data_IF_996845826529
#
_entry.id   IF_996845826529
#
_cell.length_a   1.000
_cell.length_b   1.000
_cell.length_c   1.000
_cell.angle_alpha   90.00
_cell.angle_beta   90.00
_cell.angle_gamma   90.00
#
_symmetry.space_group_name_H-M   'P 1'
#
loop_
_entity.id
_entity.type
_entity.pdbx_description
1 polymer ?
#
# COMPACT_ATOMS: atom_id res chain seq x y z
N UNK A 1 5.94 -30.00 16.62
CA UNK A 1 6.31 -29.24 15.05
C UNK A 1 6.15 -27.80 14.78
N UNK A 2 7.23 -27.04 14.47
CA UNK A 2 7.62 -25.92 14.25
C UNK A 2 6.19 -25.21 13.06
N UNK A 3 6.02 -24.14 13.44
CA UNK A 3 4.55 -23.35 12.47
C UNK A 3 5.13 -22.83 11.49
N UNK A 4 4.73 -22.95 10.11
CA UNK A 4 5.28 -22.27 9.14
C UNK A 4 3.72 -21.93 7.95
N UNK A 5 3.49 -20.73 7.67
CA UNK A 5 2.83 -20.26 6.27
C UNK A 5 3.76 -20.59 4.65
N UNK A 6 2.67 -20.88 4.00
CA UNK A 6 2.98 -21.06 2.56
C UNK A 6 2.24 -19.81 1.87
N UNK A 7 2.89 -19.12 0.73
CA UNK A 7 2.83 -18.56 -0.04
C UNK A 7 3.08 -19.07 -1.15
N UNK A 8 2.00 -19.08 -2.26
CA UNK A 8 1.56 -19.53 -3.52
C UNK A 8 1.25 -18.06 -4.29
N UNK A 9 2.06 -18.19 -5.71
CA UNK A 9 1.63 -17.00 -6.65
C UNK A 9 1.32 -18.05 -8.30
N UNK A 10 0.34 -17.27 -8.63
CA UNK A 10 0.08 -17.77 -10.30
C UNK A 10 -0.42 -16.23 -10.82
N UNK A 11 0.72 -15.91 -12.23
CA UNK A 11 0.07 -14.52 -13.04
C UNK A 11 -0.60 -14.37 -14.22
N UNK A 12 -1.58 -15.51 -14.44
CA UNK A 12 -2.24 -15.64 -15.83
C UNK A 12 -3.34 -16.82 -15.39
N UNK A 13 -4.86 -16.16 -15.83
CA UNK A 13 -5.97 -16.79 -16.15
C UNK A 13 -5.85 -18.30 -16.24
N UNK A 14 -5.06 -18.87 -17.41
CA UNK A 14 -4.99 -20.05 -17.35
C UNK A 14 -4.13 -20.84 -16.43
N UNK A 15 -3.34 -20.16 -15.66
CA UNK A 15 -2.23 -21.53 -14.69
C UNK A 15 -3.55 -21.30 -13.26
N UNK A 16 -4.44 -20.13 -13.10
CA UNK A 16 -5.61 -20.67 -12.47
C UNK A 16 -6.76 -21.16 -12.21
N UNK A 17 -6.73 -21.69 -13.52
CA UNK A 17 -7.76 -22.56 -13.88
C UNK A 17 -6.77 -23.94 -13.92
N UNK A 18 -5.63 -24.64 -13.80
CA UNK A 18 -4.96 -25.61 -14.34
C UNK A 18 -4.18 -26.06 -12.89
N UNK A 19 -3.03 -26.65 -12.71
CA UNK A 19 -2.47 -27.10 -12.01
C UNK A 19 -1.57 -26.19 -11.02
N UNK A 20 -0.97 -25.40 -11.41
CA UNK A 20 -0.23 -24.56 -11.35
C UNK A 20 -0.18 -24.48 -9.42
N UNK A 21 -1.44 -24.34 -8.52
CA UNK A 21 -1.54 -24.16 -7.45
C UNK A 21 -1.04 -25.76 -6.37
N UNK A 22 -1.65 -26.59 -7.57
CA UNK A 22 -1.97 -27.96 -6.71
C UNK A 22 -0.11 -28.22 -6.46
N UNK A 23 0.56 -28.31 -7.91
CA UNK A 23 1.90 -28.29 -8.01
C UNK A 23 3.19 -27.34 -7.36
N UNK A 24 2.76 -26.21 -7.10
CA UNK A 24 3.50 -25.53 -5.82
C UNK A 24 2.76 -25.90 -4.75
N UNK A 25 1.72 -25.65 -4.33
CA UNK A 25 1.40 -26.64 -3.00
C UNK A 25 1.98 -28.12 -2.47
N UNK A 26 2.28 -29.17 -3.41
CA UNK A 26 2.68 -30.05 -3.08
C UNK A 26 4.34 -29.94 -3.26
N UNK A 27 4.82 -29.23 -3.69
CA UNK A 27 6.16 -28.99 -3.72
C UNK A 27 6.64 -28.13 -1.89
N UNK A 28 6.03 -27.34 -1.58
CA UNK A 28 5.88 -26.85 -0.25
C UNK A 28 5.67 -27.84 0.52
N UNK A 29 4.84 -28.34 0.47
CA UNK A 29 4.35 -29.57 1.52
C UNK A 29 5.23 -30.41 1.94
N UNK A 30 5.81 -30.76 0.57
CA UNK A 30 7.04 -31.68 0.83
C UNK A 30 8.05 -31.44 1.52
N UNK A 31 8.85 -29.78 1.71
CA UNK A 31 9.82 -29.20 2.14
C UNK A 31 9.12 -29.10 3.53
N UNK A 32 7.93 -28.98 3.89
CA UNK A 32 7.43 -28.78 4.80
C UNK A 32 7.48 -29.83 5.99
N UNK A 33 7.28 -30.86 5.28
CA UNK A 33 7.32 -32.25 5.93
C UNK A 33 8.73 -32.63 6.28
N UNK A 34 9.51 -33.01 5.16
CA UNK A 34 10.82 -32.88 5.31
C UNK A 34 11.69 -32.15 6.42
N UNK A 35 11.08 -30.85 6.82
CA UNK A 35 12.00 -30.27 7.39
C UNK A 35 10.81 -29.76 9.01
N UNK A 36 10.17 -31.03 9.45
CA UNK A 36 9.69 -31.42 9.91
C UNK A 36 8.61 -29.92 10.65
N UNK A 37 7.38 -29.12 9.47
CA UNK A 37 6.67 -27.93 9.54
C UNK A 37 5.74 -28.16 9.62
N UNK A 38 4.61 -27.51 10.23
CA UNK A 38 3.29 -27.75 10.41
C UNK A 38 2.58 -26.24 9.56
N UNK A 39 1.87 -26.72 8.10
CA UNK A 39 1.30 -25.89 7.75
C UNK A 39 0.19 -25.26 8.32
N UNK A 40 0.26 -23.65 8.56
CA UNK A 40 -0.71 -23.33 9.20
C UNK A 40 -2.00 -22.40 8.47
N UNK A 41 -1.28 -21.36 7.66
CA UNK A 41 -2.33 -21.08 6.86
C UNK A 41 -1.56 -20.56 5.14
N UNK A 42 -2.54 -21.09 4.07
CA UNK A 42 -1.80 -20.64 2.79
C UNK A 42 -2.07 -19.02 2.05
N UNK A 43 -1.25 -18.52 1.67
CA UNK A 43 -1.66 -17.24 0.89
C UNK A 43 -1.68 -17.62 -0.69
N UNK A 44 -2.24 -17.11 -0.89
CA UNK A 44 -2.37 -17.06 -2.91
C UNK A 44 -2.74 -15.94 -3.09
N UNK A 45 -1.69 -15.27 -4.59
CA UNK A 45 -1.67 -14.20 -4.85
C UNK A 45 -2.26 -14.93 -6.51
N UNK A 46 -3.22 -14.23 -7.02
CA UNK A 46 -4.05 -14.60 -8.48
C UNK A 46 -4.18 -13.57 -8.76
N UNK A 47 -3.16 -14.07 -10.26
CA UNK A 47 -3.57 -13.08 -11.53
C UNK A 47 -2.11 -11.57 -11.57
N UNK A 48 -1.48 -11.77 -10.94
CA UNK A 48 -0.79 -10.99 -9.91
C UNK A 48 0.58 -11.27 -10.87
N UNK A 49 1.58 -10.44 -11.69
CA UNK A 49 2.85 -10.91 -12.65
C UNK A 49 3.97 -10.89 -11.14
N UNK A 50 5.09 -11.01 -11.37
CA UNK A 50 5.91 -11.08 -10.37
C UNK A 50 7.03 -9.60 -10.61
N UNK A 51 6.42 -9.12 -11.33
CA UNK A 51 7.02 -7.23 -11.49
C UNK A 51 6.50 -6.27 -11.26
N UNK A 52 5.33 -7.04 -10.59
CA UNK A 52 3.76 -5.93 -9.88
C UNK A 52 4.41 -5.40 -8.50
N UNK A 53 4.86 -4.65 -8.13
CA UNK A 53 4.82 -3.64 -6.67
C UNK A 53 4.74 -4.11 -5.61
N UNK A 54 5.13 -4.46 -4.26
CA UNK A 54 5.43 -5.06 -3.09
C UNK A 54 2.97 -4.62 -2.79
N UNK A 55 3.18 -3.46 -3.15
CA UNK A 55 1.67 -2.41 -2.76
C UNK A 55 0.37 -3.19 -3.42
N UNK A 56 0.52 -2.94 -4.65
CA UNK A 56 -0.50 -4.00 -5.31
C UNK A 56 -0.32 -5.60 -5.03
N UNK A 57 0.08 -6.29 -4.36
CA UNK A 57 0.07 -7.94 -3.87
C UNK A 57 -0.83 -8.02 -2.41
N UNK A 58 -1.94 -8.29 -2.27
CA UNK A 58 -2.22 -8.32 -1.02
C UNK A 58 -2.32 -9.82 -0.39
N UNK A 59 -2.27 -11.03 -0.98
CA UNK A 59 -1.54 -11.78 -0.36
C UNK A 59 -0.73 -11.97 -0.23
N UNK A 60 0.92 -11.00 -0.62
CA UNK A 60 1.97 -11.22 0.17
C UNK A 60 1.78 -10.17 1.56
N UNK A 61 1.25 -8.96 1.12
CA UNK A 61 1.06 -7.96 2.27
C UNK A 61 0.33 -8.66 3.34
N UNK A 62 -0.84 -9.75 3.16
CA UNK A 62 -1.37 -10.25 4.18
C UNK A 62 -0.07 -11.50 4.66
N UNK A 63 0.49 -11.77 4.28
CA UNK A 63 1.60 -13.13 4.65
C UNK A 63 2.75 -12.10 5.78
N UNK A 64 2.97 -10.82 5.28
CA UNK A 64 3.75 -10.37 6.21
C UNK A 64 3.11 -9.87 7.51
N UNK A 65 2.34 -9.33 7.75
CA UNK A 65 1.12 -9.21 8.50
C UNK A 65 1.05 -10.25 9.26
N UNK A 66 0.47 -11.57 8.61
CA UNK A 66 0.65 -12.69 9.85
C UNK A 66 1.52 -13.43 10.48
N UNK A 67 3.04 -12.85 9.88
CA UNK A 67 4.08 -13.29 10.41
C UNK A 67 4.57 -12.82 11.20
N UNK A 68 4.12 -11.06 11.64
CA UNK A 68 4.07 -10.12 12.58
C UNK A 68 2.88 -10.55 13.78
N UNK A 69 2.30 -10.75 13.48
CA UNK A 69 1.29 -10.65 14.33
C UNK A 69 0.61 -12.13 15.30
N UNK A 70 1.20 -13.27 14.47
CA UNK A 70 1.19 -14.81 15.22
C UNK A 70 2.12 -15.26 15.78
N UNK A 71 3.61 -14.60 15.61
CA UNK A 71 4.98 -15.05 16.18
C UNK A 71 4.90 -16.31 15.44
N UNK A 72 4.97 -16.66 14.16
CA UNK A 72 5.02 -17.34 13.52
C UNK A 72 6.58 -17.05 12.40
N UNK A 73 7.48 -17.62 12.25
CA UNK A 73 9.15 -16.76 11.83
C UNK A 73 9.24 -17.85 10.48
N UNK A 74 8.38 -18.66 10.28
CA UNK A 74 8.63 -19.12 8.79
C UNK A 74 7.76 -18.78 7.59
N UNK A 75 7.91 -19.05 6.67
CA UNK A 75 7.06 -18.61 5.34
C UNK A 75 8.13 -19.65 4.22
N UNK A 76 7.33 -20.50 3.47
CA UNK A 76 7.38 -21.43 2.10
C UNK A 76 6.91 -21.23 0.80
N UNK A 77 8.05 -21.49 -0.20
CA UNK A 77 7.81 -20.99 -0.97
C UNK A 77 8.22 -22.33 -2.12
N UNK A 78 7.61 -22.30 -3.46
CA UNK A 78 7.93 -23.16 -4.32
C UNK A 78 9.55 -22.95 -4.68
N UNK A 79 9.48 -21.44 -4.96
CA UNK A 79 10.80 -21.12 -5.96
C UNK A 79 10.73 -19.58 -5.47
N UNK A 80 12.06 -18.28 -5.72
CA UNK A 80 12.05 -17.55 -5.58
C UNK A 80 11.55 -16.27 -6.76
N UNK A 81 10.79 -17.75 -7.98
CA UNK A 81 10.25 -16.53 -8.70
C UNK A 81 8.88 -16.20 -8.34
N UNK A 82 8.10 -16.97 -7.75
CA UNK A 82 6.79 -16.56 -7.06
C UNK A 82 7.16 -15.41 -6.13
N UNK A 83 7.99 -15.07 -5.22
CA UNK A 83 8.57 -13.97 -4.72
C UNK A 83 7.98 -12.44 -5.77
N UNK A 84 9.14 -12.75 -6.58
CA UNK A 84 9.17 -11.50 -7.70
C UNK A 84 9.85 -12.32 -9.06
N UNK A 85 10.16 -11.95 -10.08
CA UNK A 85 10.61 -12.21 -11.39
C UNK A 85 12.15 -11.59 -11.35
N UNK A 86 12.01 -9.88 -10.57
CA UNK A 86 13.39 -8.91 -10.80
C UNK A 86 14.06 -9.37 -9.31
N UNK A 87 15.41 -9.83 -9.74
CA UNK A 87 16.62 -10.16 -8.67
C UNK A 87 16.36 -8.90 -7.58
N UNK A 88 16.67 -7.64 -7.91
CA UNK A 88 16.35 -6.92 -7.04
C UNK A 88 15.06 -6.55 -5.84
N UNK A 89 14.06 -7.08 -6.37
CA UNK A 89 12.59 -7.36 -5.57
C UNK A 89 13.36 -8.22 -5.23
N UNK A 90 13.53 -9.96 -5.05
CA UNK A 90 13.84 -11.13 -4.62
C UNK A 90 14.38 -10.66 -2.82
N UNK A 91 15.86 -10.12 -3.63
CA UNK A 91 16.63 -9.74 -2.69
C UNK A 91 16.82 -8.91 -1.20
N UNK A 92 15.41 -8.17 -1.80
CA UNK A 92 15.11 -7.01 -1.31
C UNK A 92 14.11 -7.55 -0.05
N UNK A 93 13.07 -8.26 -0.74
CA UNK A 93 12.15 -9.20 0.25
C UNK A 93 12.72 -9.85 1.15
N UNK A 94 13.70 -10.59 0.60
CA UNK A 94 14.57 -11.65 1.58
C UNK A 94 15.72 -11.49 2.62
N UNK A 95 15.87 -9.82 2.38
CA UNK A 95 16.55 -9.11 3.21
C UNK A 95 15.80 -8.93 4.39
N UNK A 96 14.58 -8.43 4.33
CA UNK A 96 13.45 -7.58 5.07
C UNK A 96 13.33 -8.65 6.20
N UNK A 97 12.94 -9.88 5.18
CA UNK A 97 12.39 -10.79 6.35
C UNK A 97 13.43 -11.23 7.32
N UNK A 98 14.92 -11.75 6.32
CA UNK A 98 16.03 -11.84 7.36
C UNK A 98 16.24 -11.01 8.48
N UNK A 99 16.11 -9.70 8.13
CA UNK A 99 16.29 -8.32 9.00
C UNK A 99 15.25 -8.12 9.93
N UNK A 100 13.68 -8.95 9.96
CA UNK A 100 12.92 -8.98 10.86
C UNK A 100 13.10 -10.50 11.58
N UNK A 101 13.91 -11.30 11.73
CA UNK A 101 13.63 -12.22 11.63
C UNK A 101 13.20 -13.44 11.58
N UNK A 102 12.58 -13.51 10.53
CA UNK A 102 11.81 -14.37 9.38
C UNK A 102 13.07 -15.07 8.69
N UNK A 103 12.34 -16.46 8.28
CA UNK A 103 12.95 -17.64 7.58
C UNK A 103 11.85 -17.60 6.38
N UNK A 104 12.86 -17.85 5.23
CA UNK A 104 12.00 -17.98 3.82
C UNK A 104 12.69 -19.39 3.56
N UNK A 105 11.73 -20.50 3.13
CA UNK A 105 12.38 -21.81 2.96
C UNK A 105 11.60 -21.79 1.38
N UNK A 106 12.81 -22.25 0.24
CA UNK A 106 12.31 -22.31 -0.55
C UNK A 106 12.23 -23.70 -0.62
N UNK A 107 11.25 -24.74 -1.83
CA UNK A 107 11.92 -26.18 -2.48
C UNK A 107 12.60 -26.30 -3.46
N UNK A 108 13.12 -24.82 -4.10
CA UNK A 108 13.71 -25.29 -5.22
C UNK A 108 15.38 -24.67 -4.94
N UNK A 109 15.25 -23.67 -4.32
CA UNK A 109 16.90 -23.08 -3.83
C UNK A 109 16.92 -23.49 -1.99
N UNK A 110 17.68 -24.42 -1.89
CA UNK A 110 17.55 -24.45 -0.50
C UNK A 110 18.50 -23.81 0.25
N UNK A 111 19.39 -23.13 -0.55
CA UNK A 111 20.11 -22.27 0.34
C UNK A 111 19.64 -21.04 0.14
N UNK A 112 18.61 -20.55 -0.06
CA UNK A 112 18.21 -19.01 -0.25
C UNK A 112 18.43 -17.98 0.87
N UNK A 113 18.16 -18.51 2.01
CA UNK A 113 18.68 -18.08 3.52
C UNK A 113 20.12 -17.98 3.68
N UNK A 114 20.88 -18.93 3.33
CA UNK A 114 22.13 -18.97 3.62
C UNK A 114 23.13 -17.65 3.77
N UNK A 115 24.00 -17.66 4.78
CA UNK A 115 24.80 -17.22 5.49
C UNK A 115 26.27 -16.87 4.37
N UNK A 116 26.59 -17.53 3.27
CA UNK A 116 27.37 -17.46 2.08
C UNK A 116 27.59 -15.44 2.20
N UNK A 117 28.84 -15.30 2.10
CA UNK A 117 29.39 -13.66 1.88
C UNK A 117 28.97 -13.17 0.61
N UNK A 118 29.03 -14.05 -0.41
CA UNK A 118 28.71 -13.96 -1.88
C UNK A 118 27.23 -13.43 -1.68
N UNK A 119 25.95 -13.41 -1.24
CA UNK A 119 24.96 -13.92 -1.06
C UNK A 119 24.46 -12.35 -0.52
N UNK A 120 25.51 -12.52 0.84
CA UNK A 120 25.25 -11.00 2.09
C UNK A 120 25.41 -10.26 0.75
N UNK A 121 26.63 -9.94 0.48
CA UNK A 121 27.01 -8.56 -0.61
C UNK A 121 26.05 -8.13 -1.99
N UNK A 122 25.49 -9.30 -2.14
CA UNK A 122 24.61 -9.11 -3.12
C UNK A 122 23.02 -9.06 -2.68
N UNK A 123 22.77 -9.07 -1.59
CA UNK A 123 21.77 -8.31 -0.70
C UNK A 123 22.14 -7.10 -0.57
N UNK A 124 23.29 -6.67 0.33
CA UNK A 124 23.55 -5.39 0.71
C UNK A 124 23.84 -4.13 -0.75
N UNK A 125 24.27 -4.44 -1.98
CA UNK A 125 24.18 -3.40 -2.89
C UNK A 125 23.00 -3.52 -3.50
N UNK A 126 22.05 -4.45 -3.59
CA UNK A 126 20.58 -4.23 -3.55
C UNK A 126 19.76 -3.57 -3.16
N UNK A 127 19.50 -3.63 -1.85
CA UNK A 127 19.45 -2.93 -0.51
C UNK A 127 20.04 -1.34 -0.54
N UNK A 128 21.08 -0.91 -1.23
CA UNK A 128 21.39 -0.15 -1.47
C UNK A 128 21.34 0.30 -2.26
N UNK A 129 20.98 0.37 -3.83
CA UNK A 129 20.31 0.71 -4.78
C UNK A 129 18.65 0.84 -4.02
N UNK A 130 18.54 -0.02 -3.67
CA UNK A 130 16.98 0.25 -3.47
C UNK A 130 16.20 1.77 -2.53
N UNK A 131 17.47 1.76 -1.51
CA UNK A 131 17.39 3.28 -0.91
C UNK A 131 17.52 4.09 -1.71
N UNK A 132 18.74 4.16 -2.67
CA UNK A 132 19.23 4.96 -3.34
C UNK A 132 18.08 5.64 -4.67
N UNK A 133 17.00 4.65 -5.25
CA UNK A 133 16.31 4.66 -5.97
C UNK A 133 14.80 5.89 -5.12
N UNK A 134 15.03 5.52 -4.22
CA UNK A 134 13.74 6.08 -3.50
C UNK A 134 13.97 7.45 -3.22
N UNK A 135 15.23 7.42 -2.64
CA UNK A 135 16.01 9.15 -2.92
C UNK A 135 16.18 9.91 -3.30
N UNK A 136 16.38 9.42 -4.94
CA UNK A 136 16.32 10.28 -5.95
C UNK A 136 14.72 10.18 -6.22
N UNK A 137 13.95 9.72 -6.08
CA UNK A 137 12.09 10.10 -6.43
C UNK A 137 11.88 11.02 -5.35
N UNK A 138 12.08 10.44 -3.71
CA UNK A 138 12.02 12.23 -3.60
C UNK A 138 12.22 13.00 -3.74
N UNK A 139 13.66 13.21 -3.57
CA UNK A 139 13.98 14.49 -4.86
C UNK A 139 13.34 14.99 -5.87
N UNK A 140 12.70 14.12 -6.70
CA UNK A 140 12.57 14.56 -7.79
C UNK A 140 11.16 15.13 -7.72
N UNK A 141 10.17 14.84 -6.56
CA UNK A 141 9.12 15.17 -6.20
C UNK A 141 8.78 16.27 -5.20
N UNK A 142 10.27 16.20 -4.55
CA UNK A 142 10.35 17.54 -3.93
C UNK A 142 10.85 19.04 -4.57
N UNK A 143 11.44 18.51 -5.82
CA UNK A 143 12.24 20.04 -6.36
C UNK A 143 10.78 20.05 -7.53
N UNK A 144 9.98 19.19 -7.91
CA UNK A 144 8.66 19.55 -8.77
C UNK A 144 7.73 20.12 -7.95
N UNK A 145 7.51 19.87 -6.70
CA UNK A 145 6.63 20.77 -5.85
C UNK A 145 7.19 22.02 -5.26
N UNK A 146 8.34 22.44 -5.20
CA UNK A 146 9.54 23.65 -5.15
C UNK A 146 8.99 24.79 -6.60
N UNK A 147 9.18 23.65 -7.63
CA UNK A 147 8.90 24.57 -8.74
C UNK A 147 7.34 24.90 -9.27
N UNK A 148 6.09 24.20 -8.40
CA UNK A 148 4.88 24.54 -8.61
C UNK A 148 4.62 25.81 -7.42
N UNK A 149 5.21 25.36 -6.12
CA UNK A 149 5.05 26.40 -5.31
C UNK A 149 5.90 27.97 -5.68
N UNK A 150 6.83 27.84 -6.39
CA UNK A 150 7.52 29.27 -7.06
C UNK A 150 6.79 30.31 -7.92
N UNK A 151 5.73 28.92 -8.56
CA UNK A 151 4.99 29.56 -9.83
C UNK A 151 3.33 30.19 -9.10
N UNK A 152 3.24 29.83 -7.89
CA UNK A 152 2.43 30.57 -6.81
C UNK A 152 0.77 29.09 -6.88
N UNK A 153 1.17 28.37 -7.97
CA UNK A 153 0.44 26.65 -7.67
C UNK A 153 0.19 26.12 -6.01
N UNK A 154 -0.31 25.06 -5.77
CA UNK A 154 -1.16 24.66 -4.48
C UNK A 154 -0.37 23.35 -4.68
N UNK A 155 0.94 22.86 -4.74
CA UNK A 155 1.00 21.34 -4.37
C UNK A 155 0.63 20.46 -3.65
N UNK A 156 0.12 20.57 -2.41
CA UNK A 156 -0.30 20.13 -1.19
C UNK A 156 -1.97 20.12 -0.69
N UNK A 157 -2.29 19.81 -0.04
CA UNK A 157 -3.31 19.50 0.61
C UNK A 157 -4.56 19.22 0.01
N UNK A 158 -5.86 19.41 1.01
CA UNK A 158 -6.90 19.03 0.39
C UNK A 158 -7.22 20.63 -0.55
N UNK A 159 -8.09 20.52 -1.68
CA UNK A 159 -8.43 21.75 -1.96
C UNK A 159 -9.45 22.44 -1.29
N UNK A 160 -9.24 23.75 -1.33
CA UNK A 160 -10.43 24.21 -0.51
C UNK A 160 -12.21 24.24 -1.02
N UNK A 161 -13.00 24.79 -0.36
CA UNK A 161 -14.42 24.13 -0.93
C UNK A 161 -14.85 25.45 -2.13
N UNK A 162 -15.53 24.73 -3.14
CA UNK A 162 -15.33 25.02 -4.10
C UNK A 162 -14.05 24.95 -5.18
N UNK A 163 -13.24 24.42 -4.63
CA UNK A 163 -12.15 24.85 -5.88
C UNK A 163 -11.57 23.24 -6.44
N UNK A 164 -12.71 22.86 -6.12
CA UNK A 164 -12.05 21.02 -6.47
C UNK A 164 -12.99 20.70 -7.92
N UNK A 165 -12.65 21.14 -9.05
CA UNK A 165 -13.42 20.41 -10.44
C UNK A 165 -14.23 19.41 -10.24
N UNK A 166 -13.80 18.25 -9.30
CA UNK A 166 -14.17 17.05 -9.11
C UNK A 166 -16.03 17.16 -8.10
N UNK A 167 -15.84 18.33 -7.95
CA UNK A 167 -17.15 18.49 -6.76
C UNK A 167 -17.56 20.05 -7.04
N UNK A 168 -18.38 19.88 -8.42
CA UNK A 168 -19.32 21.12 -9.01
C UNK A 168 -19.87 21.70 -8.10
N UNK A 169 -20.82 20.71 -7.35
CA UNK A 169 -21.74 21.22 -6.46
C UNK A 169 -21.82 22.18 -5.56
N UNK A 170 -19.91 21.81 -4.80
CA UNK A 170 -19.89 22.64 -3.77
C UNK A 170 -19.82 24.14 -4.25
N UNK A 171 -19.94 24.62 -5.70
CA UNK A 171 -20.30 25.62 -5.92
C UNK A 171 -21.09 27.08 -5.80
N UNK A 172 -22.47 26.81 -5.70
CA UNK A 172 -23.63 27.26 -5.30
C UNK A 172 -24.18 27.10 -4.05
N UNK A 173 -23.08 25.90 -3.47
CA UNK A 173 -23.24 26.19 -1.75
C UNK A 173 -22.43 27.72 -1.27
N UNK A 174 -21.37 27.83 -1.86
CA UNK A 174 -20.53 28.64 -1.25
C UNK A 174 -21.27 30.05 -2.04
N UNK A 175 -21.98 30.19 -3.28
CA UNK A 175 -22.45 31.40 -3.86
C UNK A 175 -23.60 31.71 -2.65
N UNK A 176 -24.07 30.96 -2.52
CA UNK A 176 -25.23 31.03 -1.58
C UNK A 176 -24.68 31.56 0.26
N UNK A 177 -24.29 30.72 0.47
CA UNK A 177 -23.15 31.60 2.08
C UNK A 177 -22.75 32.79 2.15
N UNK A 178 -22.30 33.20 0.60
CA UNK A 178 -22.02 34.45 0.22
C UNK A 178 -23.18 35.45 0.11
N UNK A 179 -24.39 34.82 -0.27
CA UNK A 179 -25.31 35.58 0.12
C UNK A 179 -25.80 36.02 1.11
N UNK A 180 -26.12 34.72 1.75
CA UNK A 180 -26.48 34.75 3.08
C UNK A 180 -25.86 35.73 4.02
N UNK A 181 -24.35 36.05 3.70
CA UNK A 181 -23.75 36.73 4.94
C UNK A 181 -24.21 38.44 4.08
N UNK A 182 -24.01 38.43 3.41
CA UNK A 182 -24.25 39.90 2.34
C UNK A 182 -25.63 40.71 2.97
N UNK A 183 -26.65 39.55 2.99
CA UNK A 183 -27.62 39.52 3.30
C UNK A 183 -27.82 40.14 5.59
N UNK A 184 -27.10 39.93 5.98
CA UNK A 184 -26.44 40.58 7.43
C UNK A 184 -26.53 39.22 7.79
N UNK A 185 -26.68 37.80 7.72
CA UNK A 185 -26.50 36.44 8.48
C UNK A 185 -25.10 36.38 9.29
N UNK A 186 -25.41 35.45 10.39
CA UNK A 186 -23.78 35.31 10.73
C UNK A 186 -23.78 34.07 10.45
N UNK A 187 -22.82 33.76 10.92
CA UNK A 187 -21.68 32.03 10.36
C UNK A 187 -22.62 30.78 10.90
N UNK A 188 -23.29 31.30 12.52
CA UNK A 188 -24.44 30.34 12.59
C UNK A 188 -25.66 30.32 12.55
N UNK A 189 -26.49 31.85 11.92
CA UNK A 189 -27.73 31.48 11.01
C UNK A 189 -27.79 30.90 9.58
N UNK A 190 -26.18 30.63 9.09
CA UNK A 190 -25.89 30.51 7.00
C UNK A 190 -26.31 28.47 8.08
N UNK A 191 -25.31 28.12 9.01
CA UNK A 191 -25.26 26.62 9.39
C UNK A 191 -26.53 26.11 9.44
N UNK A 192 -27.30 27.03 10.18
CA UNK A 192 -28.81 26.45 10.36
C UNK A 192 -29.78 26.34 9.06
N UNK A 193 -29.48 27.49 8.87
CA UNK A 193 -30.43 27.92 7.33
C UNK A 193 -29.52 26.18 6.29
N UNK A 194 -28.42 26.30 6.59
CA UNK A 194 -28.26 25.18 4.92
C UNK A 194 -28.39 23.69 5.73
N UNK A 195 -28.80 23.11 7.05
CA UNK A 195 -29.05 22.58 7.36
C UNK A 195 -30.53 21.96 7.53
N UNK A 196 -31.37 23.67 7.63
CA UNK A 196 -32.79 23.00 7.78
C UNK A 196 -33.22 22.50 5.89
N UNK A 197 -31.89 23.27 5.12
CA UNK A 197 -32.62 23.09 3.55
C UNK A 197 -31.86 21.84 3.28
N UNK A 198 -31.51 20.64 4.31
CA UNK A 198 -30.89 19.35 3.76
C UNK A 198 -29.49 19.37 3.38
N UNK A 199 -28.98 20.65 2.79
CA UNK A 199 -27.82 20.51 2.44
C UNK A 199 -26.44 20.19 3.14
N UNK A 200 -25.76 19.37 2.97
CA UNK A 200 -24.71 17.98 4.02
C UNK A 200 -23.46 19.13 3.69
N UNK A 201 -22.65 18.80 4.23
CA UNK A 201 -20.82 19.04 4.39
C UNK A 201 -20.69 18.81 2.63
N UNK A 202 -18.97 18.60 2.99
CA UNK A 202 -18.15 17.82 1.68
C UNK A 202 -18.38 16.15 2.67
N UNK A 203 -18.48 15.96 3.84
CA UNK A 203 -18.43 15.19 4.46
C UNK A 203 -19.61 14.72 5.19
N UNK A 204 -20.26 14.82 4.34
CA UNK A 204 -22.09 14.37 4.92
C UNK A 204 -22.37 14.56 6.24
N UNK A 205 -21.87 15.77 7.04
CA UNK A 205 -21.97 16.02 8.03
C UNK A 205 -22.92 17.38 7.84
N UNK A 206 -23.89 17.37 8.86
CA UNK A 206 -24.26 18.86 9.74
C UNK A 206 -23.49 20.43 9.73
N UNK A 207 -23.79 21.08 9.18
CA UNK A 207 -22.91 22.28 9.37
C UNK A 207 -22.62 23.03 10.17
N UNK A 208 -21.65 23.49 10.88
CA UNK A 208 -21.45 24.21 12.01
C UNK A 208 -20.32 25.78 12.08
N UNK A 209 -21.07 26.53 12.64
CA UNK A 209 -20.53 27.82 12.69
C UNK A 209 -18.91 28.12 12.40
N UNK A 210 -17.88 27.44 13.11
CA UNK A 210 -16.97 27.56 12.64
C UNK A 210 -16.00 26.72 11.42
N UNK A 211 -17.10 25.73 10.98
CA UNK A 211 -17.04 25.54 9.27
C UNK A 211 -17.39 26.22 8.27
N UNK A 212 -18.68 27.14 8.19
CA UNK A 212 -18.88 28.26 7.28
C UNK A 212 -18.02 29.51 7.73
N UNK A 213 -17.43 29.65 9.35
CA UNK A 213 -16.58 31.06 9.14
C UNK A 213 -15.57 30.83 8.21
N UNK A 214 -15.15 29.62 8.39
CA UNK A 214 -13.76 29.25 7.82
C UNK A 214 -13.81 29.33 6.41
N UNK A 215 -14.95 28.87 5.97
CA UNK A 215 -15.25 28.73 4.19
C UNK A 215 -14.94 30.47 3.71
N UNK A 216 -16.15 31.47 4.46
CA UNK A 216 -16.20 32.26 4.07
C UNK A 216 -15.24 33.32 4.31
N UNK A 217 -14.22 32.80 5.62
CA UNK A 217 -12.78 33.70 5.31
C UNK A 217 -11.51 33.46 4.31
N UNK A 218 -11.63 32.74 3.36
CA UNK A 218 -10.94 31.96 2.41
C UNK A 218 -11.26 32.53 1.36
N UNK A 219 -13.04 32.61 0.72
CA UNK A 219 -12.94 32.97 -0.18
C UNK A 219 -13.63 34.72 -0.42
#
# INVERSE_FOLDING_TARGET
MTKCFVYLRVSGKSQVKGDGWLRQFIACREIAKAKNLQIVRIFREKGVSGTTELEDRPALSALFAALEENGIKIAVIEKVDRLARDLMIQETIIGDMLKNGYTLISSCEPDLCSSDPSRILIRQIFGALAQYDRAMITLKLRGARDRMRARGERCEGVKGFAEDSKRPHEKPILDRMILLRSQGHNSEQIAQILNKDGIPTRYGKLWIAPSVGKILRRN
#
